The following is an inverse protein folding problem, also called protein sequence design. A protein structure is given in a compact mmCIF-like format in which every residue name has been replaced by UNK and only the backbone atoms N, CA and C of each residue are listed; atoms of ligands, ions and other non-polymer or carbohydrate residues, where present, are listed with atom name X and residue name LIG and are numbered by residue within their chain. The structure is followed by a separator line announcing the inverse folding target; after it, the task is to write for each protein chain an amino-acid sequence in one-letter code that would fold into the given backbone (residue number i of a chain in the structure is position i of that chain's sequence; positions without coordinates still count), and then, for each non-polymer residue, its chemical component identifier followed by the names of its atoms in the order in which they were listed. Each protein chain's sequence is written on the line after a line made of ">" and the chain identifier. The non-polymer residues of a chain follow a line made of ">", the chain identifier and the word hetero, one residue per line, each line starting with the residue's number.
data_IF_341535936049
#
_entry.id   IF_341535936049
#
_cell.length_a   1.000
_cell.length_b   1.000
_cell.length_c   1.000
_cell.angle_alpha   90.00
_cell.angle_beta   90.00
_cell.angle_gamma   90.00
#
_symmetry.space_group_name_H-M   'P 1'
#
loop_
_entity.id
_entity.type
_entity.pdbx_description
1 polymer ?
#
# COMPACT_ATOMS: atom_id res chain seq x y z
N UNK A 1 24.39 -4.25 -23.27
CA UNK A 1 23.67 -3.92 -21.83
C UNK A 1 22.43 -4.69 -21.79
N UNK A 2 22.24 -4.95 -20.30
CA UNK A 2 21.56 -5.38 -19.60
C UNK A 2 20.25 -4.39 -20.00
N UNK A 3 19.22 -4.75 -20.64
CA UNK A 3 17.98 -4.05 -20.47
C UNK A 3 17.28 -3.90 -18.92
N UNK A 4 17.20 -3.18 -18.22
CA UNK A 4 16.92 -2.76 -17.12
C UNK A 4 15.20 -3.11 -17.42
N UNK A 5 14.91 -4.51 -17.10
CA UNK A 5 13.32 -4.63 -16.97
C UNK A 5 12.73 -4.07 -15.95
N UNK A 6 12.07 -2.63 -15.85
CA UNK A 6 11.32 -2.52 -15.13
C UNK A 6 9.46 -3.68 -14.62
N UNK A 7 10.14 -3.88 -13.26
CA UNK A 7 8.84 -5.00 -12.81
C UNK A 7 7.78 -3.74 -12.41
N UNK A 8 6.46 -3.63 -12.80
CA UNK A 8 5.30 -3.02 -12.37
C UNK A 8 4.31 -4.03 -11.64
N UNK A 9 3.81 -3.43 -10.05
CA UNK A 9 3.10 -3.91 -9.61
C UNK A 9 2.02 -3.03 -9.78
N UNK A 10 0.35 -4.56 -9.70
CA UNK A 10 -0.71 -3.55 -10.00
C UNK A 10 -1.44 -3.86 -8.24
N UNK A 11 -1.64 -2.37 -7.91
CA UNK A 11 -2.38 -2.53 -6.63
C UNK A 11 -3.87 -2.03 -7.23
N UNK A 12 -4.62 -3.16 -6.54
CA UNK A 12 -5.89 -2.55 -6.38
C UNK A 12 -6.23 -2.00 -4.68
N UNK A 13 -7.46 -0.91 -5.03
CA UNK A 13 -7.71 -0.11 -3.57
C UNK A 13 -8.96 0.18 -4.00
N UNK A 14 -9.50 -0.66 -2.97
CA UNK A 14 -11.36 -0.48 -2.81
C UNK A 14 -11.20 0.29 -1.83
N UNK A 15 -12.99 0.99 -1.73
CA UNK A 15 -13.54 1.94 -1.10
C UNK A 15 -14.81 2.36 -1.49
N UNK A 16 -15.28 1.48 -0.12
CA UNK A 16 -17.26 1.86 -0.30
C UNK A 16 -17.74 1.16 -1.81
N UNK A 17 -18.31 1.28 -2.26
CA UNK A 17 -18.83 0.87 -3.80
C UNK A 17 -17.93 1.17 -4.59
N UNK A 18 -16.82 1.54 -4.86
CA UNK A 18 -15.63 2.24 -5.85
C UNK A 18 -14.05 1.13 -5.73
N UNK A 19 -13.64 1.55 -6.97
CA UNK A 19 -12.49 0.31 -6.94
C UNK A 19 -11.01 1.58 -8.01
N UNK A 20 -10.02 1.58 -7.68
CA UNK A 20 -9.33 2.38 -8.39
C UNK A 20 -7.86 1.13 -8.20
N UNK A 21 -7.63 1.15 -9.57
CA UNK A 21 -6.28 -0.20 -9.68
C UNK A 21 -4.89 1.50 -10.43
N UNK A 22 -3.65 1.24 -9.02
CA UNK A 22 -2.32 1.67 -9.49
C UNK A 22 -1.42 0.90 -9.68
N UNK A 23 -0.37 1.54 -10.66
CA UNK A 23 0.82 1.32 -10.82
C UNK A 23 1.85 1.72 -10.03
N UNK A 24 2.96 0.73 -9.11
CA UNK A 24 4.02 0.65 -8.32
C UNK A 24 4.87 -0.15 -8.89
N UNK A 25 5.91 0.84 -9.07
CA UNK A 25 7.03 0.01 -10.02
C UNK A 25 8.62 0.66 -8.88
N UNK A 26 9.56 -0.45 -9.32
CA UNK A 26 11.50 0.28 -9.17
C UNK A 26 11.51 1.25 -10.08
N UNK A 27 11.96 2.60 -9.27
CA UNK A 27 12.44 3.10 -10.36
C UNK A 27 13.81 2.89 -10.90
N UNK A 28 14.48 3.23 -11.51
CA UNK A 28 16.29 3.39 -12.71
C UNK A 28 17.64 3.93 -10.59
N UNK A 29 16.67 4.31 -10.10
CA UNK A 29 17.31 4.61 -8.56
C UNK A 29 17.52 3.59 -7.74
N UNK A 30 16.56 2.34 -7.54
CA UNK A 30 16.11 1.80 -6.89
C UNK A 30 15.42 2.39 -5.73
N UNK A 31 14.26 3.48 -6.26
CA UNK A 31 13.98 3.49 -5.54
C UNK A 31 12.37 3.33 -6.14
N UNK A 32 11.41 3.06 -4.87
CA UNK A 32 9.76 2.41 -5.13
C UNK A 32 8.80 3.90 -5.74
N UNK A 33 8.30 3.67 -6.59
CA UNK A 33 7.55 5.30 -6.71
C UNK A 33 6.12 4.47 -7.58
N UNK A 34 5.53 5.54 -7.13
CA UNK A 34 3.93 5.66 -8.61
C UNK A 34 3.65 6.07 -9.27
N UNK A 35 3.39 5.35 -10.38
CA UNK A 35 3.20 6.41 -11.57
C UNK A 35 1.91 7.55 -11.46
N UNK A 36 2.41 8.67 -12.13
CA UNK A 36 1.54 9.78 -10.95
C UNK A 36 1.48 10.74 -12.77
N UNK A 37 0.19 11.44 -12.85
CA UNK A 37 0.19 12.68 -13.60
C UNK A 37 1.03 13.89 -13.41
N UNK A 38 0.54 14.61 -14.42
CA UNK A 38 1.10 16.36 -14.85
C UNK A 38 0.23 16.77 -12.90
N UNK A 39 -0.68 16.69 -12.45
CA UNK A 39 -1.34 17.09 -11.45
C UNK A 39 -0.89 16.44 -9.72
N UNK A 40 -0.15 15.64 -10.13
CA UNK A 40 0.26 15.00 -9.02
C UNK A 40 -0.41 14.45 -8.24
N UNK A 41 -1.61 13.45 -9.12
CA UNK A 41 -2.81 12.50 -8.73
C UNK A 41 -2.11 10.85 -9.06
N UNK A 42 -2.53 10.25 -8.40
CA UNK A 42 -1.73 8.64 -9.57
C UNK A 42 -2.48 8.69 -10.32
N UNK A 43 -1.63 7.83 -11.24
CA UNK A 43 -2.34 7.41 -12.49
C UNK A 43 -3.10 6.43 -12.32
N UNK A 44 -4.42 6.45 -11.89
CA UNK A 44 -5.88 5.58 -11.78
C UNK A 44 -6.41 4.96 -12.98
N UNK A 45 -6.73 3.87 -12.59
CA UNK A 45 -7.45 2.93 -13.74
C UNK A 45 -8.74 2.38 -13.21
N UNK A 46 -9.55 1.70 -13.94
CA UNK A 46 -11.02 1.29 -13.35
C UNK A 46 -10.73 -0.62 -13.79
N UNK A 47 -9.95 -0.84 -13.72
CA UNK A 47 -9.57 -2.25 -14.11
C UNK A 47 -8.31 -2.65 -14.27
N UNK A 48 -7.93 -4.29 -13.97
CA UNK A 48 -6.41 -4.76 -14.00
C UNK A 48 -5.91 -4.82 -15.26
N UNK A 49 -7.13 -4.88 -16.30
CA UNK A 49 -6.48 -4.83 -17.69
C UNK A 49 -6.06 -3.74 -18.20
N UNK A 50 -7.10 -2.56 -18.07
CA UNK A 50 -6.44 -1.53 -18.31
C UNK A 50 -4.73 -0.88 -17.61
N UNK A 51 -4.63 -1.25 -16.41
CA UNK A 51 -3.32 -0.60 -15.48
C UNK A 51 -2.11 -1.93 -16.16
N UNK A 52 -2.38 -3.10 -16.37
CA UNK A 52 -1.93 -3.89 -17.25
C UNK A 52 -1.19 -3.26 -18.96
N UNK A 53 -2.25 -3.45 -19.50
CA UNK A 53 -1.60 -2.45 -20.98
C UNK A 53 -1.11 -1.09 -21.01
N UNK A 54 -1.29 -0.15 -19.89
CA UNK A 54 -0.68 1.30 -19.20
C UNK A 54 0.93 0.79 -19.61
N UNK A 55 0.75 -0.38 -17.89
CA UNK A 55 1.78 -0.90 -18.32
C UNK A 55 3.02 -1.46 -19.30
N UNK A 56 2.20 -2.28 -20.19
CA UNK A 56 3.40 -3.19 -20.97
C UNK A 56 3.15 -1.86 -21.71
N UNK A 57 2.39 -0.99 -22.66
CA UNK A 57 2.94 0.38 -23.27
C UNK A 57 3.97 0.80 -22.99
N UNK A 58 4.39 1.17 -21.19
CA UNK A 58 5.62 1.74 -20.83
C UNK A 58 6.93 0.49 -20.33
N UNK A 59 6.95 -0.71 -21.63
CA UNK A 59 7.68 -1.76 -22.04
C UNK A 59 8.38 -2.06 -20.20
N UNK A 60 7.20 -2.05 -19.65
CA UNK A 60 7.34 -2.44 -17.99
C UNK A 60 7.05 -3.88 -18.34
N UNK A 61 7.57 -4.67 -17.54
CA UNK A 61 6.91 -6.30 -16.89
C UNK A 61 6.10 -6.35 -16.04
N UNK A 62 4.59 -6.51 -16.16
CA UNK A 62 4.03 -6.70 -15.02
C UNK A 62 3.53 -7.85 -14.07
N UNK A 63 3.81 -7.46 -13.45
CA UNK A 63 3.67 -9.04 -12.05
C UNK A 63 2.40 -9.54 -12.20
N UNK A 64 2.25 -10.73 -12.25
CA UNK A 64 1.41 -11.80 -11.74
C UNK A 64 0.77 -11.17 -10.18
N UNK A 65 0.90 -10.74 -9.72
CA UNK A 65 0.50 -11.18 -8.34
C UNK A 65 -0.39 -9.02 -8.31
N UNK A 66 -1.16 -9.41 -7.41
CA UNK A 66 -2.07 -8.63 -7.32
C UNK A 66 -2.59 -8.34 -5.58
N UNK A 67 -2.03 -7.01 -5.17
CA UNK A 67 -2.36 -6.72 -3.87
C UNK A 67 -3.24 -6.26 -3.65
N UNK A 68 -4.14 -6.54 -2.92
CA UNK A 68 -5.82 -5.48 -3.02
C UNK A 68 -5.90 -5.02 -1.01
N UNK A 69 -6.04 -3.76 -1.54
CA UNK A 69 -6.19 -2.39 -0.45
C UNK A 69 -7.61 -2.33 -0.12
N UNK A 70 -8.11 -2.99 0.64
CA UNK A 70 -9.19 -1.78 1.67
C UNK A 70 -8.80 -1.34 2.36
N UNK A 71 -9.18 0.68 1.63
CA UNK A 71 -8.99 1.57 2.35
C UNK A 71 -10.32 1.74 3.50
N UNK A 72 -11.71 0.90 3.61
CA UNK A 72 -12.12 1.30 4.52
C UNK A 72 -12.16 0.52 5.77
N UNK A 73 -11.46 -0.74 5.34
CA UNK A 73 -10.58 -1.49 6.94
C UNK A 73 -9.44 -0.42 7.62
N UNK A 74 -8.90 0.43 7.09
CA UNK A 74 -7.98 1.35 7.71
C UNK A 74 -8.60 1.97 8.57
N UNK A 75 -9.96 2.36 8.36
CA UNK A 75 -10.74 3.46 9.03
C UNK A 75 -11.22 2.76 10.24
N UNK A 76 -11.80 1.42 10.20
CA UNK A 76 -12.05 0.86 11.51
C UNK A 76 -11.00 0.34 12.56
N UNK A 77 -11.39 0.83 13.73
CA UNK A 77 -10.62 0.48 14.93
C UNK A 77 -9.80 -0.77 14.64
N UNK A 78 -8.16 -0.48 14.96
CA UNK A 78 -7.42 -1.54 15.02
C UNK A 78 -7.41 -2.83 16.16
N UNK A 79 -7.68 -4.16 16.16
CA UNK A 79 -7.68 -4.79 17.08
C UNK A 79 -6.48 -4.84 18.26
N UNK A 80 -6.63 -5.34 19.09
CA UNK A 80 -4.73 -5.54 20.11
C UNK A 80 -4.42 -6.71 19.69
N UNK A 81 -5.10 -7.88 18.79
CA UNK A 81 -4.72 -8.89 18.02
C UNK A 81 -3.95 -8.96 17.06
N UNK A 82 -2.35 -8.47 16.98
CA UNK A 82 -1.49 -8.41 15.53
C UNK A 82 -1.64 -9.71 15.03
N UNK A 83 -1.86 -10.53 14.93
CA UNK A 83 -1.42 -11.81 14.05
C UNK A 83 -0.13 -11.14 12.95
N UNK A 84 0.55 -12.29 12.61
CA UNK A 84 1.39 -12.34 11.05
C UNK A 84 1.02 -11.25 10.33
N UNK A 85 -0.35 -11.95 9.51
CA UNK A 85 -0.84 -11.37 8.64
C UNK A 85 -1.44 -10.22 8.47
N UNK A 86 -2.40 -9.78 9.63
CA UNK A 86 -2.83 -8.38 10.05
C UNK A 86 -1.03 -7.40 10.11
N UNK A 87 -0.37 -7.80 10.94
CA UNK A 87 0.92 -7.17 10.50
C UNK A 87 1.72 -7.04 9.57
N UNK A 88 1.82 -7.75 8.52
CA UNK A 88 2.06 -8.40 7.29
C UNK A 88 1.26 -6.70 6.50
N UNK A 89 0.13 -6.57 6.30
CA UNK A 89 -1.00 -6.23 5.74
C UNK A 89 -0.52 -4.52 6.03
N UNK A 90 -0.47 -4.45 7.55
CA UNK A 90 -0.61 -2.96 7.83
C UNK A 90 1.08 -2.39 7.65
N UNK A 91 1.97 -3.28 7.42
CA UNK A 91 3.24 -3.08 6.82
C UNK A 91 3.44 -2.72 5.60
N UNK A 92 2.80 -3.39 4.86
CA UNK A 92 2.83 -3.30 2.94
C UNK A 92 1.95 -1.88 2.90
N UNK A 93 0.79 -1.61 3.62
CA UNK A 93 0.44 -0.35 3.38
C UNK A 93 1.27 1.07 4.31
N UNK A 94 1.74 0.94 4.81
CA UNK A 94 2.86 1.60 5.57
C UNK A 94 3.69 2.15 4.27
N UNK A 95 4.14 0.87 3.76
CA UNK A 95 5.70 1.35 2.82
C UNK A 95 4.64 2.04 1.66
N UNK A 96 3.47 1.20 1.37
CA UNK A 96 3.22 2.02 -0.14
C UNK A 96 2.24 3.48 0.32
N UNK A 97 2.30 3.91 1.40
CA UNK A 97 1.78 5.26 1.98
C UNK A 97 3.19 6.25 2.18
N UNK A 98 4.47 5.84 2.77
CA UNK A 98 5.74 5.98 2.46
C UNK A 98 5.99 6.53 0.97
N UNK A 99 6.45 5.38 0.09
CA UNK A 99 6.97 5.54 -1.33
C UNK A 99 5.60 6.72 -2.15
N UNK A 100 4.70 6.59 -1.89
CA UNK A 100 3.72 7.82 -2.30
C UNK A 100 4.38 9.25 -1.80
N UNK A 101 4.15 9.14 -0.60
CA UNK A 101 4.58 10.55 -0.13
C UNK A 101 5.97 10.88 -0.57
N UNK A 102 7.29 9.86 -0.92
CA UNK A 102 8.16 10.33 -1.48
C UNK A 102 7.74 10.56 -2.88
N UNK A 103 7.17 9.79 -3.64
CA UNK A 103 6.97 9.96 -4.74
C UNK A 103 6.32 11.30 -5.29
N UNK A 104 5.50 11.95 -4.25
CA UNK A 104 4.89 13.54 -4.05
C UNK A 104 5.76 14.54 -3.68
N UNK A 105 6.87 14.23 -2.93
CA UNK A 105 7.68 15.54 -2.24
C UNK A 105 6.32 15.57 -1.04
N UNK A 106 6.11 14.64 -0.24
CA UNK A 106 5.18 15.17 0.69
C UNK A 106 5.52 14.63 2.23
N UNK A 107 4.79 14.92 3.42
CA UNK A 107 5.10 14.44 4.77
C UNK A 107 4.20 13.82 4.51
N UNK A 108 4.40 12.78 5.10
CA UNK A 108 3.76 11.39 6.16
C UNK A 108 3.72 10.81 7.40
N UNK A 109 2.89 11.34 8.43
CA UNK A 109 3.30 10.22 10.09
C UNK A 109 4.11 9.34 10.11
N UNK A 110 3.93 8.75 9.18
CA UNK A 110 4.81 7.03 9.38
C UNK A 110 6.33 7.15 8.88
N UNK A 111 6.60 8.64 8.60
CA UNK A 111 8.27 8.46 8.41
C UNK A 111 9.24 9.25 9.54
N UNK A 112 8.35 9.82 10.26
CA UNK A 112 8.88 10.50 11.73
C UNK A 112 9.29 9.76 12.24
N UNK A 113 10.50 9.55 13.18
CA UNK A 113 11.36 9.24 14.08
C UNK A 113 10.37 8.35 15.17
N UNK A 114 9.24 9.00 15.76
CA UNK A 114 8.26 8.16 16.62
C UNK A 114 7.56 6.97 16.41
N UNK A 115 7.52 6.98 14.83
CA UNK A 115 6.45 6.17 14.42
C UNK A 115 7.26 4.88 13.81
N UNK A 116 8.93 5.05 13.87
CA UNK A 116 10.18 3.83 13.93
C UNK A 116 9.88 2.56 14.60
N UNK A 117 9.70 3.02 16.09
CA UNK A 117 9.38 1.79 17.25
C UNK A 117 7.74 1.12 16.50
N UNK A 118 7.36 1.61 16.22
CA UNK A 118 5.49 1.01 16.21
C UNK A 118 5.99 0.36 14.51
N UNK A 119 6.69 0.83 13.62
CA UNK A 119 7.34 -0.09 12.23
C UNK A 119 8.11 -1.04 12.93
N UNK A 120 9.19 -1.01 13.50
CA UNK A 120 9.89 -2.00 13.54
C UNK A 120 9.27 -3.34 14.41
N UNK A 121 8.37 -2.98 15.29
CA UNK A 121 7.25 -4.19 15.99
C UNK A 121 6.53 -4.50 15.20
N UNK A 122 5.58 -3.91 14.59
CA UNK A 122 5.08 -4.66 13.00
C UNK A 122 5.81 -5.29 12.33
N UNK A 123 7.58 -5.03 11.98
CA UNK A 123 8.46 -6.03 11.09
C UNK A 123 9.09 -7.16 12.06
N UNK A 124 8.90 -6.83 13.17
CA UNK A 124 9.28 -8.04 13.96
C UNK A 124 8.02 -9.08 14.47
N UNK A 125 6.76 -8.85 14.39
CA UNK A 125 5.47 -9.48 14.45
C UNK A 125 5.48 -10.37 12.89
N UNK A 126 5.97 -10.27 11.46
CA UNK A 126 6.06 -10.74 10.41
C UNK A 126 7.81 -11.55 10.58
N UNK A 127 8.50 -10.97 10.55
CA UNK A 127 10.11 -11.79 9.69
C UNK A 127 10.25 -12.98 11.04
N UNK A 128 10.21 -12.22 12.46
CA UNK A 128 10.57 -13.73 13.22
C UNK A 128 9.51 -15.17 12.79
N UNK A 129 8.59 -14.94 12.83
CA UNK A 129 7.74 -16.31 12.35
C UNK A 129 8.27 -16.55 11.00
N UNK A 130 8.04 -16.08 10.12
CA UNK A 130 9.12 -16.36 8.73
C UNK A 130 10.26 -16.81 8.77
N UNK A 131 11.34 -16.59 9.62
CA UNK A 131 12.54 -17.27 9.62
C UNK A 131 12.06 -18.36 10.78
N UNK A 132 10.80 -18.86 10.92
CA UNK A 132 10.79 -19.71 11.91
C UNK A 132 10.92 -19.97 13.76
N UNK A 133 11.34 -18.62 13.96
CA UNK A 133 11.19 -18.02 15.20
C UNK A 133 9.91 -18.24 15.82
N UNK A 134 9.90 -18.41 16.92
CA UNK A 134 8.12 -17.84 17.57
C UNK A 134 7.66 -15.80 17.57
N UNK A 135 6.90 -15.31 17.17
CA UNK A 135 6.82 -14.36 16.79
C UNK A 135 6.99 -13.82 18.21
N UNK A 136 7.46 -12.70 18.18
CA UNK A 136 7.68 -11.63 19.85
C UNK A 136 6.44 -12.09 19.46
N UNK A 137 5.42 -12.03 20.61
CA UNK A 137 3.97 -11.43 20.72
C UNK A 137 4.14 -10.06 21.56
N UNK A 138 4.17 -9.09 20.80
CA UNK A 138 4.70 -7.90 21.10
C UNK A 138 3.38 -7.37 21.81
N UNK A 139 3.40 -7.28 22.87
CA UNK A 139 1.82 -6.58 23.46
C UNK A 139 2.01 -5.05 23.15
N UNK A 140 0.96 -5.13 22.74
CA UNK A 140 0.81 -3.36 21.98
C UNK A 140 -0.25 -2.53 23.24
N UNK A 141 0.35 -1.87 23.16
CA UNK A 141 -0.36 -0.26 24.20
C UNK A 141 -1.55 -0.06 23.69
N UNK A 142 -2.54 0.09 24.24
CA UNK A 142 -3.32 1.10 23.81
C UNK A 142 -2.94 2.70 23.33
N UNK A 143 -1.74 3.31 23.45
CA UNK A 143 -1.17 4.27 22.96
C UNK A 143 -0.40 4.34 22.04
N UNK A 144 0.22 2.63 21.62
CA UNK A 144 0.69 2.91 20.50
C UNK A 144 0.02 2.00 19.32
N UNK A 145 -1.37 1.42 19.41
CA UNK A 145 -2.27 1.04 18.97
C UNK A 145 -3.37 1.85 18.40
N UNK A 146 -3.37 3.44 19.40
CA UNK A 146 -3.76 4.23 18.68
C UNK A 146 -3.25 5.04 17.53
N UNK A 147 -1.87 5.42 18.19
CA UNK A 147 -0.98 6.02 17.27
C UNK A 147 -0.71 4.83 16.14
N UNK A 148 -1.00 3.78 15.75
CA UNK A 148 -0.86 3.37 14.69
C UNK A 148 -1.90 3.22 13.82
N UNK A 149 -3.03 3.44 14.87
CA UNK A 149 -4.36 3.70 14.01
C UNK A 149 -4.70 5.23 13.30
N UNK A 150 -4.10 6.12 13.83
CA UNK A 150 -3.98 7.15 13.07
C UNK A 150 -2.84 7.23 11.83
N UNK A 151 -2.13 6.66 11.76
CA UNK A 151 -1.11 6.74 10.92
C UNK A 151 -1.98 5.71 9.57
N UNK A 152 -2.49 4.72 10.12
CA UNK A 152 -3.13 4.14 9.06
C UNK A 152 -4.18 5.16 8.13
N UNK A 153 -5.13 5.39 9.33
CA UNK A 153 -6.22 6.57 8.70
C UNK A 153 -5.32 7.29 7.77
N UNK A 154 -4.45 8.05 8.28
CA UNK A 154 -3.76 9.10 7.25
C UNK A 154 -2.94 8.52 6.00
N UNK A 155 -2.54 7.16 5.65
CA UNK A 155 -2.54 6.45 4.67
C UNK A 155 -3.46 6.16 3.85
N UNK A 156 -4.76 6.16 4.34
CA UNK A 156 -5.55 5.76 3.64
C UNK A 156 -6.28 7.25 2.94
N UNK A 157 -6.79 8.32 4.08
CA UNK A 157 -7.02 9.41 3.56
C UNK A 157 -6.01 10.30 2.35
N UNK A 158 -4.63 9.50 2.16
CA UNK A 158 -3.65 9.95 1.42
C UNK A 158 -4.13 9.63 -0.06
N UNK A 159 -4.41 8.20 -0.10
CA UNK A 159 -4.88 7.31 -1.19
C UNK A 159 -5.91 7.74 -1.71
N UNK A 160 -7.39 8.12 -0.89
CA UNK A 160 -8.71 8.69 -0.65
C UNK A 160 -8.53 9.67 -1.98
N UNK A 161 -7.43 10.93 -1.82
CA UNK A 161 -7.42 11.97 -2.48
C UNK A 161 -6.70 11.76 -3.07
N UNK A 162 -5.76 10.92 -3.54
CA UNK A 162 -4.22 11.43 -5.25
C UNK A 162 -4.97 9.52 -6.23
N UNK A 163 -6.37 8.87 -5.31
CA UNK A 163 -6.87 8.11 -6.74
C UNK A 163 -8.11 8.69 -6.81
N UNK A 164 -7.77 8.62 -8.37
CA UNK A 164 -9.15 8.64 -9.42
C UNK A 164 -10.16 7.31 -9.40
N UNK A 165 -11.09 7.47 -8.52
CA UNK A 165 -12.15 6.04 -8.30
C UNK A 165 -13.09 5.89 -9.55
N UNK A 166 -13.40 4.96 -9.53
CA UNK A 166 -14.11 4.54 -10.58
C UNK A 166 -15.48 3.45 -9.77
N UNK A 167 -16.74 3.75 -10.18
CA UNK A 167 -17.80 2.48 -9.60
C UNK A 167 -17.54 0.95 -10.07
N UNK A 168 -17.81 0.14 -8.91
CA UNK A 168 -17.29 -1.29 -9.13
C UNK A 168 -18.53 -1.45 -10.13
N UNK A 169 -18.57 -2.45 -10.87
CA UNK A 169 -19.43 -3.03 -11.43
C UNK A 169 -20.08 -3.88 -10.77
N UNK A 170 -21.38 -3.51 -10.14
CA UNK A 170 -22.12 -4.86 -9.44
C UNK A 170 -21.74 -5.96 -10.17
N UNK A 171 -21.84 -6.65 -9.30
CA UNK A 171 -21.78 -8.13 -9.66
C UNK A 171 -23.00 -8.74 -9.61
N UNK A 172 -23.40 -8.71 -11.07
CA UNK A 172 -24.73 -9.59 -11.54
C UNK A 172 -25.51 -8.36 -12.29
N UNK A 173 -25.49 -8.78 -13.57
CA UNK A 173 -26.07 -9.00 -14.71
C UNK A 173 -25.76 -10.17 -15.55
N UNK A 174 -25.64 -11.09 -15.36
CA UNK A 174 -25.73 -12.06 -16.32
C UNK A 174 -26.66 -12.38 -16.29
#
# INVERSE_FOLDING_TARGET
>A
MMDNIIEAYILCFLRETCVSFALWYEAPDETNVFAVDATNCILSFPDRAAASAAATGLQMFVSEEETVIDLDDLNAPLSPEFTPAVSNALLTIWNLADDLAKTLGMSYSGTQHTADTLYDKLFRCCELPAMGYPSEKHLWTREEIAQLSDIMREAAALFAEKLIWYERPLSGTT
#
